data_IF_434056644828
#
_entry.id   IF_434056644828
#
_cell.length_a   1.000
_cell.length_b   1.000
_cell.length_c   1.000
_cell.angle_alpha   90.00
_cell.angle_beta   90.00
_cell.angle_gamma   90.00
#
_symmetry.space_group_name_H-M   'P 1'
#
loop_
_entity.id
_entity.type
_entity.pdbx_description
1 polymer ?
#
# COMPACT_ATOMS: atom_id res chain seq x y z
N UNK A 1 8.74 -2.92 -8.24
CA UNK A 1 8.16 -1.91 -6.94
C UNK A 1 6.98 -2.13 -6.61
N UNK A 2 6.02 -2.73 -7.65
CA UNK A 2 4.90 -2.88 -7.11
C UNK A 2 4.87 -4.22 -6.46
N UNK A 3 5.47 -5.58 -6.82
CA UNK A 3 5.64 -6.71 -6.50
C UNK A 3 6.38 -6.68 -4.72
N UNK A 4 7.31 -5.69 -4.75
CA UNK A 4 7.81 -5.68 -3.23
C UNK A 4 6.62 -5.16 -2.42
N UNK A 5 6.05 -4.13 -3.05
CA UNK A 5 4.46 -3.25 -2.07
C UNK A 5 3.67 -4.23 -1.82
N UNK A 6 3.18 -4.77 -2.54
CA UNK A 6 2.48 -6.48 -2.60
C UNK A 6 2.80 -7.16 -1.84
N UNK A 7 4.29 -7.92 -1.15
CA UNK A 7 4.63 -8.41 -0.23
C UNK A 7 4.90 -7.59 1.01
N UNK A 8 5.43 -5.96 1.00
CA UNK A 8 5.18 -5.70 2.50
C UNK A 8 3.63 -5.66 2.70
N UNK A 9 3.06 -4.86 1.95
CA UNK A 9 1.70 -4.86 2.47
C UNK A 9 1.23 -6.05 3.21
N UNK A 10 1.30 -7.31 2.28
CA UNK A 10 -0.07 -8.34 3.02
C UNK A 10 1.01 -8.74 4.36
N UNK A 11 2.49 -8.74 4.38
CA UNK A 11 3.15 -9.41 5.72
C UNK A 11 2.55 -8.14 6.38
N UNK A 12 2.06 -6.89 6.14
CA UNK A 12 1.93 -5.81 7.21
C UNK A 12 0.13 -6.13 7.31
N UNK A 13 -0.98 -6.49 6.80
CA UNK A 13 -2.22 -6.85 7.03
C UNK A 13 -2.27 -7.97 7.68
N UNK A 14 -1.39 -9.25 7.68
CA UNK A 14 -1.40 -10.38 7.94
C UNK A 14 -1.36 -10.03 9.92
N UNK A 15 0.19 -9.25 9.97
CA UNK A 15 0.38 -8.97 11.17
C UNK A 15 -1.12 -8.26 11.73
N UNK A 16 -1.27 -7.06 11.11
CA UNK A 16 -2.55 -6.33 11.49
C UNK A 16 -3.54 -7.18 11.91
N UNK A 17 -3.93 -8.15 11.17
CA UNK A 17 -5.02 -8.82 11.03
C UNK A 17 -4.60 -9.96 12.78
N UNK A 18 -3.80 -10.53 12.80
CA UNK A 18 -3.16 -11.71 13.96
C UNK A 18 -2.73 -10.77 15.25
N UNK A 19 -1.90 -9.98 15.26
CA UNK A 19 -1.39 -9.23 16.44
C UNK A 19 -2.39 -8.07 16.99
N UNK A 20 -4.30 -7.92 16.19
CA UNK A 20 -5.14 -6.81 16.46
C UNK A 20 -4.54 -5.15 16.51
N UNK A 21 -3.45 -4.88 16.04
CA UNK A 21 -3.03 -3.67 15.90
C UNK A 21 -3.95 -2.45 15.05
N UNK A 22 -4.46 -1.52 15.82
CA UNK A 22 -5.02 -0.49 15.84
C UNK A 22 -4.85 -0.02 14.58
N UNK A 23 -5.63 0.97 13.89
CA UNK A 23 -5.72 1.72 12.65
C UNK A 23 -4.91 2.74 12.42
N UNK A 24 -4.38 3.30 13.89
CA UNK A 24 -3.52 3.82 14.04
C UNK A 24 -1.96 3.32 13.06
N UNK A 25 -1.67 2.60 13.49
CA UNK A 25 -0.71 1.40 13.22
C UNK A 25 -0.57 1.64 11.32
N UNK A 26 -1.00 2.02 10.23
CA UNK A 26 -1.29 2.68 8.99
C UNK A 26 -0.57 3.62 8.61
N UNK A 27 0.14 4.50 9.93
CA UNK A 27 0.88 5.53 9.37
C UNK A 27 2.43 5.27 9.86
N UNK A 28 2.80 4.15 10.32
CA UNK A 28 4.13 3.35 10.23
C UNK A 28 4.66 2.94 9.38
N UNK A 29 3.22 2.12 8.87
CA UNK A 29 3.31 1.27 7.58
C UNK A 29 3.72 2.45 6.23
N UNK A 30 2.86 3.52 6.44
CA UNK A 30 3.17 4.71 5.62
C UNK A 30 5.01 5.33 4.95
N UNK A 31 4.82 5.28 6.54
CA UNK A 31 6.56 5.97 6.68
C UNK A 31 7.06 4.59 5.95
N UNK A 32 7.42 3.44 6.61
CA UNK A 32 8.53 2.57 5.52
C UNK A 32 8.12 2.75 4.20
N UNK A 33 7.05 2.45 3.84
CA UNK A 33 6.72 2.57 2.29
C UNK A 33 7.29 3.68 1.71
N UNK A 34 7.06 5.06 2.50
CA UNK A 34 7.97 6.31 1.61
C UNK A 34 9.21 6.19 2.17
N UNK A 35 9.82 5.50 2.97
CA UNK A 35 10.90 5.44 2.94
C UNK A 35 11.75 4.31 2.34
N UNK A 36 10.83 3.20 2.38
CA UNK A 36 11.38 2.48 1.01
C UNK A 36 10.97 2.36 -0.68
N UNK A 37 10.37 3.22 -0.76
CA UNK A 37 10.12 3.78 -2.05
C UNK A 37 11.40 4.81 -2.30
N UNK A 38 11.79 5.87 -1.64
CA UNK A 38 12.61 6.80 -1.49
C UNK A 38 14.14 5.97 -2.13
N UNK A 39 14.47 4.76 -1.70
CA UNK A 39 15.84 3.60 -2.01
C UNK A 39 15.55 3.26 -3.16
N UNK A 40 14.11 2.69 -3.52
CA UNK A 40 14.18 2.28 -4.59
C UNK A 40 14.21 3.04 -5.80
N UNK A 41 13.47 4.36 -5.55
CA UNK A 41 13.49 5.55 -6.88
C UNK A 41 15.22 6.16 -6.80
N UNK A 42 15.69 5.68 -5.94
CA UNK A 42 17.52 5.92 -5.97
C UNK A 42 17.67 5.01 -6.69
N UNK A 43 17.82 3.68 -6.51
CA UNK A 43 18.50 2.83 -7.02
C UNK A 43 18.34 2.69 -9.12
N UNK A 44 16.73 3.34 -9.18
CA UNK A 44 16.39 3.63 -10.76
C UNK A 44 17.11 4.58 -11.31
N UNK A 45 17.25 5.68 -10.45
CA UNK A 45 17.80 7.07 -11.13
C UNK A 45 19.53 7.19 -11.21
N UNK A 46 20.35 6.50 -10.39
CA UNK A 46 21.21 6.55 -9.90
C UNK A 46 22.37 6.34 -10.93
N UNK A 47 21.71 5.61 -12.19
CA UNK A 47 23.21 5.93 -13.09
C UNK A 47 22.42 6.63 -14.36
N UNK A 48 21.84 7.44 -14.00
CA UNK A 48 20.93 8.63 -14.96
C UNK A 48 21.45 10.17 -14.31
N UNK A 49 21.40 10.39 -12.82
CA UNK A 49 21.17 11.57 -12.62
C UNK A 49 21.85 11.72 -10.89
N UNK A 50 22.85 12.34 -11.14
CA UNK A 50 23.61 12.66 -9.63
C UNK A 50 22.91 13.71 -8.81
N UNK A 51 22.06 14.72 -9.03
CA UNK A 51 20.93 15.04 -8.31
C UNK A 51 20.00 14.24 -7.45
N UNK A 52 19.76 14.38 -6.27
CA UNK A 52 18.38 13.93 -5.50
C UNK A 52 17.28 14.77 -5.81
N UNK A 53 17.03 15.52 -6.64
CA UNK A 53 15.97 16.32 -6.97
C UNK A 53 14.68 15.54 -7.33
N UNK A 54 14.67 14.70 -8.77
CA UNK A 54 14.23 13.80 -9.40
C UNK A 54 13.95 12.38 -8.14
N UNK A 55 14.86 12.00 -7.26
CA UNK A 55 14.15 10.97 -6.66
C UNK A 55 12.86 11.72 -5.48
N UNK A 56 13.06 13.04 -4.73
CA UNK A 56 12.51 13.24 -3.89
C UNK A 56 10.79 13.52 -4.70
N UNK A 57 11.02 14.35 -6.02
CA UNK A 57 9.68 14.60 -6.02
C UNK A 57 9.16 13.06 -6.71
N UNK A 58 9.65 12.34 -7.20
CA UNK A 58 9.27 10.90 -7.76
C UNK A 58 8.72 9.84 -6.42
N UNK A 59 9.23 10.15 -5.05
CA UNK A 59 9.08 9.79 -4.18
C UNK A 59 7.65 10.84 -3.04
N UNK A 60 7.99 12.03 -2.95
CA UNK A 60 6.89 12.21 -1.94
C UNK A 60 6.03 13.16 -2.92
N UNK A 61 5.79 13.17 -3.89
CA UNK A 61 4.48 13.92 -4.88
C UNK A 61 3.60 12.75 -5.01
N UNK A 62 3.73 11.55 -5.41
CA UNK A 62 3.07 10.48 -5.62
C UNK A 62 2.43 9.85 -4.83
N UNK A 63 3.14 9.75 -3.71
CA UNK A 63 2.75 9.17 -2.10
C UNK A 63 2.17 9.92 -1.28
N UNK A 64 2.57 11.24 -1.18
CA UNK A 64 1.68 12.11 -0.45
C UNK A 64 0.50 12.93 -0.75
N UNK A 65 0.46 12.58 -2.46
CA UNK A 65 -0.94 13.41 -3.34
C UNK A 65 -1.97 12.18 -3.52
N UNK A 66 -1.59 11.57 -3.85
CA UNK A 66 -1.76 9.94 -3.95
C UNK A 66 -2.35 8.93 -3.19
N UNK A 67 -1.19 8.35 -2.67
CA UNK A 67 -1.63 7.31 -1.25
C UNK A 67 -2.20 8.03 -0.22
N UNK A 68 -1.68 8.81 0.53
CA UNK A 68 -1.90 9.61 1.63
C UNK A 68 -3.47 10.10 1.69
N UNK A 69 -4.28 10.56 0.76
CA UNK A 69 -5.57 10.95 0.73
C UNK A 69 -6.78 9.24 0.71
N UNK A 70 -6.25 8.38 0.15
CA UNK A 70 -6.68 7.27 0.64
C UNK A 70 -6.61 6.74 2.11
N UNK A 71 -5.30 6.68 2.56
CA UNK A 71 -5.33 6.31 4.05
C UNK A 71 -5.99 6.84 4.38
N UNK A 72 -6.24 8.34 4.06
CA UNK A 72 -7.20 9.39 5.29
C UNK A 72 -8.33 9.31 5.02
N UNK A 73 -8.84 9.00 3.76
CA UNK A 73 -10.58 8.59 3.53
C UNK A 73 -10.92 7.21 4.18
N UNK A 74 -10.51 6.50 4.56
CA UNK A 74 -10.36 5.20 4.98
C UNK A 74 -10.43 5.26 6.68
N UNK A 75 -9.75 6.30 6.94
CA UNK A 75 -9.78 6.66 8.49
C UNK A 75 -10.69 7.13 8.97
N UNK A 76 -11.32 8.20 8.21
CA UNK A 76 -12.71 9.02 8.25
C UNK A 76 -13.85 9.07 8.19
N UNK A 77 -13.78 8.03 7.02
CA UNK A 77 -15.24 7.70 6.37
C UNK A 77 -14.86 5.61 6.52
N UNK A 78 -15.14 5.04 7.22
CA UNK A 78 -15.24 3.98 7.95
C UNK A 78 -16.07 3.10 6.06
N UNK A 79 -17.50 3.63 6.14
CA UNK A 79 -17.87 2.88 5.31
C UNK A 79 -17.52 2.67 3.55
N UNK A 80 -16.09 3.41 3.61
CA UNK A 80 -15.67 3.28 1.86
C UNK A 80 -14.98 2.29 1.90
N UNK A 81 -14.86 1.53 3.24
CA UNK A 81 -14.21 -0.09 2.68
C UNK A 81 -15.20 -1.15 2.81
N UNK A 82 -17.05 -0.64 2.39
CA UNK A 82 -17.76 -1.66 2.54
C UNK A 82 -17.98 -2.08 0.99
N UNK A 83 -17.63 -1.73 -0.30
CA UNK A 83 -17.83 -2.72 -1.49
C UNK A 83 -16.62 -3.19 -1.59
N UNK A 84 -15.51 -3.26 -0.89
CA UNK A 84 -14.43 -4.45 -1.16
C UNK A 84 -14.73 -5.27 -0.21
N UNK A 85 -15.56 -4.91 1.10
CA UNK A 85 -15.66 -6.10 2.21
C UNK A 85 -16.59 -6.81 2.05
N UNK A 86 -17.65 -6.10 1.01
CA UNK A 86 -18.78 -7.08 0.64
C UNK A 86 -18.63 -7.92 0.02
N UNK A 87 -17.50 -7.83 -1.41
CA UNK A 87 -16.78 -8.62 -2.38
C UNK A 87 -15.92 -9.11 -1.97
N UNK A 88 -14.74 -8.49 -1.69
CA UNK A 88 -13.26 -9.71 -1.69
C UNK A 88 -13.00 -9.95 -0.10
N UNK A 89 -13.63 -9.17 0.58
CA UNK A 89 -13.60 -9.35 2.15
C UNK A 89 -14.16 -10.75 2.36
N UNK A 90 -15.72 -10.82 2.01
CA UNK A 90 -16.46 -11.32 2.40
C UNK A 90 -15.87 -12.93 1.26
N UNK A 91 -15.53 -13.00 0.23
CA UNK A 91 -14.84 -13.91 0.08
C UNK A 91 -14.00 -14.42 0.34
N UNK A 92 -12.77 -14.05 0.89
CA UNK A 92 -12.19 -14.35 1.86
C UNK A 92 -12.54 -15.04 3.48
N UNK A 93 -13.89 -14.25 3.95
CA UNK A 93 -14.37 -14.55 5.22
C UNK A 93 -15.08 -15.93 4.56
N UNK A 94 -15.31 -16.11 3.98
CA UNK A 94 -16.44 -17.14 3.56
C UNK A 94 -15.40 -18.54 3.71
N UNK A 95 -14.14 -18.82 2.74
CA UNK A 95 -13.51 -19.31 2.97
C UNK A 95 -12.72 -19.25 4.40
N UNK A 96 -12.51 -18.55 5.03
CA UNK A 96 -12.22 -18.64 6.48
C UNK A 96 -13.08 -19.15 7.22
N UNK A 97 -14.47 -19.53 6.97
CA UNK A 97 -15.62 -19.98 7.91
C UNK A 97 -16.59 -19.37 8.15
N UNK A 98 -16.16 -17.95 7.72
CA UNK A 98 -17.45 -17.17 7.88
C UNK A 98 -18.72 -17.45 7.71
N UNK A 99 -19.49 -17.98 7.34
CA UNK A 99 -20.62 -18.82 6.84
C UNK A 99 -21.08 -19.28 8.34
N UNK A 100 -20.00 -20.37 8.79
CA UNK A 100 -20.27 -20.76 9.43
C UNK A 100 -20.59 -20.32 10.88
N UNK A 101 -19.20 -19.34 11.25
CA UNK A 101 -19.45 -18.68 12.38
C UNK A 101 -21.03 -18.06 12.54
N UNK A 102 -21.18 -17.37 11.39
CA UNK A 102 -22.45 -16.24 11.35
C UNK A 102 -23.84 -17.92 11.46
N UNK A 103 -23.67 -18.98 11.08
CA UNK A 103 -25.09 -20.33 11.14
C UNK A 103 -24.78 -20.45 12.54
N UNK A 104 -24.20 -20.62 13.23
CA UNK A 104 -23.86 -21.29 14.54
C UNK A 104 -24.45 -20.38 15.34
N UNK A 105 -24.75 -18.99 15.23
CA UNK A 105 -24.94 -17.89 16.11
C UNK A 105 -26.71 -18.24 16.04
N UNK A 106 -26.99 -18.37 14.83
CA UNK A 106 -28.68 -18.37 14.15
C UNK A 106 -29.83 -19.39 14.96
N UNK A 107 -30.54 -18.84 15.47
CA UNK A 107 -31.87 -19.95 16.19
C UNK A 107 -32.37 -20.54 15.39
N UNK A 108 -32.70 -21.81 15.46
CA UNK A 108 -33.18 -23.02 14.68
C UNK A 108 -34.97 -22.53 14.75
N UNK A 109 -35.63 -22.55 13.26
CA UNK A 109 -36.52 -22.45 13.04
C UNK A 109 -37.38 -21.18 13.22
N UNK A 110 -37.10 -19.90 13.02
CA UNK A 110 -36.98 -18.57 12.87
C UNK A 110 -37.06 -18.90 10.80
N UNK A 111 -38.05 -17.78 10.79
CA UNK A 111 -38.06 -17.64 9.29
C UNK A 111 -37.45 -16.76 8.46
N UNK A 112 -36.26 -17.07 8.89
CA UNK A 112 -34.83 -16.69 7.97
C UNK A 112 -34.12 -17.77 7.11
N UNK A 113 -35.16 -18.35 6.41
CA UNK A 113 -34.58 -19.09 5.34
C UNK A 113 -34.06 -18.84 4.32
N UNK A 114 -34.09 -17.74 3.87
CA UNK A 114 -33.30 -16.47 3.26
C UNK A 114 -31.68 -16.90 3.01
N UNK A 115 -31.25 -16.60 4.49
CA UNK A 115 -30.34 -16.49 5.19
C UNK A 115 -29.39 -17.73 5.34
N UNK A 116 -30.16 -18.71 5.52
CA UNK A 116 -29.53 -19.98 5.83
C UNK A 116 -29.11 -20.39 4.10
N UNK A 117 -30.10 -20.00 2.66
CA UNK A 117 -29.42 -20.21 1.67
C UNK A 117 -28.12 -19.05 0.93
N UNK A 118 -28.58 -18.09 1.42
CA UNK A 118 -27.34 -16.73 1.47
C UNK A 118 -27.36 -16.00 2.33
N UNK A 119 -25.64 -16.05 3.50
CA UNK A 119 -25.30 -16.11 4.63
C UNK A 119 -24.95 -14.62 4.24
N UNK A 120 -24.63 -14.11 2.76
CA UNK A 120 -23.88 -13.03 2.70
C UNK A 120 -25.00 -12.00 2.55
N UNK A 121 -26.13 -11.94 2.65
CA UNK A 121 -26.79 -10.88 3.04
C UNK A 121 -26.77 -10.30 4.49
N UNK A 122 -26.82 -11.27 5.66
CA UNK A 122 -26.44 -10.82 7.15
C UNK A 122 -25.26 -10.29 7.18
N UNK A 123 -24.44 -11.52 6.66
CA UNK A 123 -22.77 -11.21 7.20
C UNK A 123 -22.55 -9.55 6.95
N UNK A 124 -22.70 -9.03 5.75
CA UNK A 124 -22.34 -8.25 4.73
C UNK A 124 -23.15 -6.73 5.65
N UNK A 125 -24.02 -6.62 6.25
CA UNK A 125 -24.61 -5.90 7.39
C UNK A 125 -23.61 -5.39 8.52
N UNK A 126 -22.97 -6.20 8.65
CA UNK A 126 -22.19 -6.11 9.90
C UNK A 126 -20.61 -5.17 9.65
N UNK A 127 -20.04 -4.36 10.51
CA UNK A 127 -19.39 -3.94 10.32
C UNK A 127 -18.71 -3.47 11.71
N UNK A 128 -17.23 -3.52 11.96
CA UNK A 128 -16.57 -3.56 13.37
C UNK A 128 -16.95 -2.19 14.16
N UNK A 129 -17.43 -1.40 13.74
CA UNK A 129 -18.35 0.07 14.21
C UNK A 129 -19.77 -0.54 14.42
N UNK A 130 -20.50 -0.97 13.91
CA UNK A 130 -22.03 -1.56 14.39
C UNK A 130 -22.06 -2.93 15.15
N UNK A 131 -21.15 -3.82 15.51
CA UNK A 131 -21.56 -5.07 15.23
C UNK A 131 -22.04 -5.27 16.93
N UNK A 132 -21.68 -4.55 18.07
CA UNK A 132 -22.64 -4.17 18.84
C UNK A 132 -24.11 -4.07 19.23
N UNK A 133 -24.38 -2.89 18.29
CA UNK A 133 -25.78 -2.47 17.99
C UNK A 133 -26.47 -3.78 17.29
N UNK A 134 -25.92 -3.86 16.37
CA UNK A 134 -26.12 -5.23 15.42
C UNK A 134 -26.73 -6.30 15.81
N UNK A 135 -25.74 -6.67 16.63
CA UNK A 135 -25.79 -7.92 17.31
C UNK A 135 -27.21 -7.95 18.51
N UNK A 136 -27.02 -6.91 19.10
CA UNK A 136 -28.12 -6.17 20.06
C UNK A 136 -29.48 -5.93 19.57
N UNK A 137 -29.60 -5.58 18.33
CA UNK A 137 -30.78 -5.90 17.43
C UNK A 137 -31.26 -7.08 16.89
N UNK A 138 -30.53 -8.09 16.98
CA UNK A 138 -30.69 -9.23 17.18
C UNK A 138 -30.91 -10.50 17.67
N UNK A 139 -30.74 -10.11 19.44
CA UNK A 139 -30.81 -11.05 19.86
C UNK A 139 -31.70 -12.32 20.72
N UNK A 140 -33.26 -11.76 19.85
CA UNK A 140 -34.53 -12.88 19.70
C UNK A 140 -33.33 -13.99 18.66
N UNK A 141 -32.89 -13.53 17.52
CA UNK A 141 -32.39 -14.67 16.36
C UNK A 141 -31.71 -15.05 16.73
N UNK A 142 -30.52 -14.34 17.55
CA UNK A 142 -29.25 -14.97 17.38
C UNK A 142 -29.01 -15.46 18.92
N UNK A 143 -28.44 -16.73 19.29
CA UNK A 143 -27.79 -17.20 20.74
C UNK A 143 -26.92 -16.52 21.31
N UNK A 144 -27.23 -16.20 22.36
CA UNK A 144 -26.22 -15.32 23.59
C UNK A 144 -25.27 -15.84 23.76
N UNK A 145 -24.02 -16.36 22.41
CA UNK A 145 -22.81 -17.48 23.08
C UNK A 145 -21.89 -16.35 22.66
N UNK A 146 -21.03 -15.77 23.92
CA UNK A 146 -19.66 -15.19 23.90
C UNK A 146 -18.68 -15.42 22.71
N UNK A 147 -18.21 -16.57 22.81
CA UNK A 147 -17.29 -17.56 22.17
C UNK A 147 -17.71 -17.38 20.66
N UNK A 148 -18.93 -17.79 20.09
CA UNK A 148 -19.29 -17.70 19.00
C UNK A 148 -20.04 -16.54 18.72
N UNK A 149 -20.09 -15.35 19.10
CA UNK A 149 -20.03 -13.60 18.94
C UNK A 149 -18.63 -13.42 18.84
N UNK A 150 -17.54 -13.75 20.06
CA UNK A 150 -16.50 -13.41 19.16
C UNK A 150 -15.72 -14.04 17.78
N UNK A 151 -15.81 -15.30 17.48
CA UNK A 151 -15.79 -15.73 16.36
C UNK A 151 -16.64 -15.00 15.01
N UNK A 152 -17.41 -14.33 15.29
CA UNK A 152 -18.08 -13.96 14.21
C UNK A 152 -17.44 -12.58 13.83
N UNK A 153 -17.22 -11.84 15.18
CA UNK A 153 -16.55 -10.50 15.04
C UNK A 153 -15.03 -10.64 14.47
N UNK A 154 -14.17 -11.87 14.81
CA UNK A 154 -12.84 -12.03 13.97
C UNK A 154 -13.19 -12.34 12.60
N UNK A 155 -13.92 -12.63 12.07
CA UNK A 155 -14.45 -12.83 11.09
C UNK A 155 -15.00 -11.67 10.06
N UNK A 156 -15.85 -10.70 10.41
CA UNK A 156 -16.46 -9.60 10.24
C UNK A 156 -15.19 -8.44 10.06
N UNK A 157 -14.03 -8.22 11.32
CA UNK A 157 -12.81 -8.03 11.45
C UNK A 157 -11.83 -8.18 9.92
N UNK A 158 -11.78 -9.93 9.64
CA UNK A 158 -11.31 -9.74 8.15
C UNK A 158 -11.65 -9.55 7.37
N UNK A 159 -12.75 -9.88 6.86
CA UNK A 159 -13.11 -8.84 5.63
C UNK A 159 -13.14 -7.04 5.89
N UNK A 160 -13.46 -6.35 6.80
CA UNK A 160 -12.89 -4.86 6.18
C UNK A 160 -11.17 -5.08 5.97
N UNK A 161 -10.38 -5.60 6.99
CA UNK A 161 -8.77 -5.97 6.71
C UNK A 161 -8.29 -5.68 5.53
N UNK A 162 -9.27 -6.88 4.80
CA UNK A 162 -9.00 -7.27 3.38
C UNK A 162 -9.18 -6.13 2.34
N UNK A 163 -10.63 -5.39 2.99
CA UNK A 163 -11.18 -4.32 2.24
C UNK A 163 -10.00 -3.27 2.27
N UNK A 164 -9.27 -3.17 3.03
CA UNK A 164 -8.30 -2.08 3.51
C UNK A 164 -7.43 -2.34 2.18
N UNK A 165 -6.63 -3.58 2.92
CA UNK A 165 -5.48 -3.88 2.29
C UNK A 165 -5.87 -3.46 0.65
N UNK A 166 -7.26 -4.24 -0.01
CA UNK A 166 -7.83 -3.58 -1.70
C UNK A 166 -7.19 -1.96 -1.56
N UNK A 167 -8.05 -1.43 -1.22
CA UNK A 167 -7.71 0.24 -1.76
C UNK A 167 -6.32 0.19 -1.45
N UNK A 168 -5.17 -0.15 -0.49
CA UNK A 168 -4.01 0.35 0.06
C UNK A 168 -3.13 -0.32 -1.45
N UNK A 169 -3.77 -1.07 -2.19
CA UNK A 169 -2.97 -1.53 -3.38
C UNK A 169 -3.83 -0.86 -5.01
N UNK A 170 -5.09 -0.41 -4.58
CA UNK A 170 -5.23 0.66 -5.67
C UNK A 170 -4.42 1.78 -5.72
N UNK A 171 -4.51 2.44 -4.33
CA UNK A 171 -3.43 3.70 -4.09
C UNK A 171 -1.99 3.79 -4.56
N UNK A 172 -1.38 2.74 -3.97
CA UNK A 172 -0.11 2.32 -4.31
C UNK A 172 -0.06 1.86 -5.74
N UNK A 173 -0.93 1.44 -6.24
CA UNK A 173 -0.75 1.86 -8.15
C UNK A 173 -1.17 2.69 -8.66
N UNK A 174 -1.33 3.80 -8.70
CA UNK A 174 -1.51 4.93 -9.14
C UNK A 174 0.05 5.68 -8.97
N UNK A 175 0.00 5.92 -7.44
CA UNK A 175 1.52 6.19 -6.73
C UNK A 175 2.93 5.68 -7.14
N UNK A 176 2.98 4.20 -7.32
CA UNK A 176 3.90 3.79 -8.05
C UNK A 176 3.89 4.40 -9.71
N UNK A 177 2.58 4.53 -10.41
CA UNK A 177 2.72 4.33 -11.55
C UNK A 177 3.22 5.97 -12.26
N UNK A 178 2.80 7.11 -11.42
CA UNK A 178 2.89 8.45 -11.19
C UNK A 178 4.72 8.07 -10.91
N UNK A 179 5.36 7.94 -9.97
CA UNK A 179 6.42 7.82 -9.37
C UNK A 179 7.18 7.09 -10.99
N UNK A 180 6.91 6.47 -11.25
CA UNK A 180 7.59 5.55 -12.50
C UNK A 180 7.52 6.90 -13.92
N UNK A 181 6.06 7.17 -14.08
CA UNK A 181 6.04 8.41 -14.90
C UNK A 181 7.08 9.67 -14.64
N UNK A 182 7.16 9.94 -13.19
CA UNK A 182 7.89 11.22 -12.89
C UNK A 182 9.33 10.87 -13.57
N UNK A 183 9.46 9.73 -13.14
CA UNK A 183 11.31 9.32 -13.51
C UNK A 183 12.09 9.01 -15.15
N UNK A 184 11.02 8.56 -15.21
CA UNK A 184 10.76 8.31 -17.29
C UNK A 184 10.99 9.47 -17.77
N UNK A 185 10.12 10.83 -17.46
CA UNK A 185 10.42 12.05 -17.90
C UNK A 185 10.99 12.84 -17.33
N UNK A 186 12.17 12.30 -16.60
CA UNK A 186 13.37 13.42 -16.20
C UNK A 186 14.37 13.63 -16.91
N UNK A 187 15.00 14.88 -17.32
CA UNK A 187 15.55 14.88 -17.90
C UNK A 187 16.64 15.15 -16.80
N UNK A 188 18.16 14.73 -16.23
CA UNK A 188 18.95 15.26 -15.93
C UNK A 188 19.67 16.39 -15.88
N UNK A 189 19.46 17.58 -15.74
CA UNK A 189 19.88 19.34 -15.94
C UNK A 189 21.50 18.33 -14.76
N UNK A 190 23.03 18.29 -15.29
CA UNK A 190 24.22 18.64 -14.95
C UNK A 190 23.96 19.73 -14.55
N UNK A 191 24.43 20.31 -12.94
CA UNK A 191 24.72 20.95 -12.65
C UNK A 191 26.06 22.09 -13.69
N UNK A 192 25.91 23.51 -13.79
CA UNK A 192 27.17 24.07 -14.74
C UNK A 192 28.77 24.02 -14.44
N UNK A 193 28.18 23.68 -12.98
CA UNK A 193 29.81 23.05 -12.38
C UNK A 193 30.21 21.62 -12.71
N UNK A 194 29.85 20.87 -12.63
CA UNK A 194 29.42 19.54 -13.56
C UNK A 194 30.21 19.25 -14.97
N UNK A 195 29.29 20.35 -15.53
CA UNK A 195 29.91 20.83 -16.96
C UNK A 195 31.22 21.39 -17.44
N UNK A 196 31.64 22.33 -16.63
CA UNK A 196 33.04 22.98 -16.39
C UNK A 196 33.67 22.04 -15.86
N UNK A 197 33.81 20.94 -15.28
CA UNK A 197 34.63 20.41 -14.62
C UNK A 197 34.75 18.48 -15.13
N UNK A 198 33.47 18.42 -16.06
CA UNK A 198 33.84 17.68 -17.63
C UNK A 198 34.32 18.08 -18.62
N UNK A 199 34.21 19.09 -18.94
CA UNK A 199 34.82 19.92 -20.38
C UNK A 199 36.77 20.16 -19.36
N UNK A 200 36.78 20.89 -18.23
CA UNK A 200 38.36 20.12 -18.20
C UNK A 200 39.09 19.45 -17.47
N UNK A 201 38.12 18.24 -17.37
CA UNK A 201 38.87 16.89 -17.54
C UNK A 201 39.05 16.56 -18.84
N UNK A 202 38.36 16.39 -20.31
CA UNK A 202 38.16 16.48 -21.29
C UNK A 202 39.42 17.06 -21.92
N UNK A 203 39.55 18.08 -21.91
CA UNK A 203 40.70 19.15 -22.10
C UNK A 203 42.22 18.57 -21.47
N UNK A 204 42.17 18.21 -20.51
CA UNK A 204 43.60 17.65 -20.20
C UNK A 204 43.93 16.07 -20.22
N UNK A 205 42.98 15.45 -20.77
CA UNK A 205 43.32 13.84 -21.17
C UNK A 205 43.25 14.38 -22.97
N UNK A 206 43.01 15.49 -23.36
CA UNK A 206 43.28 15.64 -25.07
C UNK A 206 45.19 16.45 -24.88
N UNK A 207 45.52 16.95 -24.12
CA UNK A 207 46.60 17.53 -24.04
C UNK A 207 47.77 16.39 -24.01
N UNK A 208 47.62 16.15 -25.17
CA UNK A 208 48.85 14.68 -25.34
C UNK A 208 50.44 16.03 -24.83
N UNK A 209 51.75 15.08 -24.81
CA UNK A 209 52.88 15.86 -24.03
C UNK A 209 53.79 16.26 -25.25
N UNK A 210 53.63 17.10 -25.96
CA UNK A 210 54.23 17.84 -26.80
C UNK A 210 55.78 17.47 -26.47
N UNK A 211 56.27 15.96 -27.05
CA UNK A 211 57.92 16.27 -26.85
C UNK A 211 58.52 17.30 -27.39
N UNK A 212 59.26 17.85 -26.66
CA UNK A 212 60.08 19.37 -26.93
C UNK A 212 60.95 18.65 -28.39
N UNK A 213 60.80 19.59 -29.42
CA UNK A 213 60.98 19.34 -30.40
C UNK A 213 62.88 20.01 -30.89
N UNK A 214 63.75 19.12 -30.55
CA UNK A 214 65.19 19.19 -30.61
C UNK A 214 65.61 19.60 -32.02
N UNK A 215 65.92 21.25 -32.26
CA UNK A 215 66.37 21.29 -33.23
C UNK A 215 68.01 21.19 -33.46
N UNK A 216 68.39 20.73 -34.63
CA UNK A 216 69.26 20.17 -35.20
C UNK A 216 69.99 21.45 -35.80
N UNK A 217 70.84 22.14 -35.16
CA UNK A 217 72.04 22.81 -35.49
C UNK A 217 72.75 22.39 -36.65
N UNK A 218 72.67 22.62 -37.84
CA UNK A 218 73.81 22.36 -38.80
C UNK A 218 74.77 23.27 -39.20
N UNK A 219 75.77 22.99 -38.86
CA UNK A 219 77.27 23.92 -39.25
C UNK A 219 76.89 24.54 -40.77
#
# INVERSE_FOLDING_TARGET
MIGSFFWISAIYFYCKYTMKLSDSSNWLFFAIVVAFMYFANLAVIQSKCSSPMPVFRATFLPWFLMFAPVLLALMMFPSWKTPFSNTFGYLVARIAGGNQALLDLLVPNQPLQYVYEDPSLLLNQFTTTNFETMFQSMKEVMVDDAVKKEALLQVVRLKEIISEWIWFLLGASVAISSSYTILMNTECTKSAEEYVLKHNIAMAETEEKVAPTLYTITD
#
